data_IF_992289769633
#
_entry.id   IF_992289769633
#
_cell.length_a   1.000
_cell.length_b   1.000
_cell.length_c   1.000
_cell.angle_alpha   90.00
_cell.angle_beta   90.00
_cell.angle_gamma   90.00
#
_symmetry.space_group_name_H-M   'P 1'
#
loop_
_entity.id
_entity.type
_entity.pdbx_description
1 polymer ?
#
# COMPACT_ATOMS: atom_id res chain seq x y z
N UNK A 1 10.03 15.86 -11.98
CA UNK A 1 8.92 14.65 -12.24
C UNK A 1 8.09 14.46 -10.91
N UNK A 2 8.82 14.80 -9.62
CA UNK A 2 8.31 14.40 -8.52
C UNK A 2 6.91 15.08 -8.09
N UNK A 3 7.10 16.45 -8.40
CA UNK A 3 6.33 17.53 -8.25
C UNK A 3 4.97 17.28 -8.46
N UNK A 4 4.97 16.50 -9.76
CA UNK A 4 3.02 15.95 -10.30
C UNK A 4 2.76 15.21 -9.29
N UNK A 5 3.69 14.11 -9.67
CA UNK A 5 3.28 12.80 -8.53
C UNK A 5 2.88 13.29 -7.13
N UNK A 6 3.60 14.20 -6.46
CA UNK A 6 3.49 14.98 -5.16
C UNK A 6 1.65 15.02 -5.05
N UNK A 7 1.27 16.09 -5.74
CA UNK A 7 -0.01 16.62 -6.28
C UNK A 7 -1.38 15.47 -6.37
N UNK A 8 -0.65 14.56 -7.13
CA UNK A 8 -1.62 13.25 -7.46
C UNK A 8 -2.09 13.11 -6.21
N UNK A 9 -0.65 12.32 -5.09
CA UNK A 9 -1.02 11.55 -4.17
C UNK A 9 -1.61 12.68 -2.88
N UNK A 10 -1.69 14.16 -2.91
CA UNK A 10 -2.15 14.99 -2.03
C UNK A 10 -4.32 14.93 -2.67
N UNK A 11 -4.55 15.07 -3.73
CA UNK A 11 -5.79 15.05 -4.47
C UNK A 11 -6.62 13.32 -4.38
N UNK A 12 -5.44 12.59 -4.47
CA UNK A 12 -6.11 11.04 -3.51
C UNK A 12 -6.57 11.25 -2.19
N UNK A 13 -5.48 11.46 -0.86
CA UNK A 13 -5.73 11.47 0.32
C UNK A 13 -6.61 12.51 0.59
N UNK A 14 -7.15 13.17 -0.29
CA UNK A 14 -8.26 14.46 0.18
C UNK A 14 -9.77 13.86 -0.33
N UNK A 15 -9.42 12.04 -0.95
CA UNK A 15 -10.97 11.37 -1.04
C UNK A 15 -11.18 11.02 0.44
N UNK A 16 -12.56 10.84 0.53
CA UNK A 16 -13.42 10.29 1.52
C UNK A 16 -12.91 8.60 1.86
N UNK A 17 -12.48 8.46 3.02
CA UNK A 17 -12.14 6.88 2.77
C UNK A 17 -10.38 6.34 2.67
N UNK A 18 -9.74 7.18 2.13
CA UNK A 18 -8.32 7.09 1.56
C UNK A 18 -7.58 7.86 2.86
N UNK A 19 -6.77 6.47 3.52
CA UNK A 19 -6.05 6.80 4.84
C UNK A 19 -4.60 7.07 4.42
N UNK A 20 -4.28 6.22 3.21
CA UNK A 20 -2.63 6.47 3.07
C UNK A 20 -2.56 5.80 0.82
N UNK A 21 -1.43 6.22 0.05
CA UNK A 21 -1.68 5.75 -1.09
C UNK A 21 0.05 5.60 -1.05
N UNK A 22 0.13 4.26 -2.34
CA UNK A 22 1.67 4.10 -2.44
C UNK A 22 1.81 3.93 -3.88
N UNK A 23 2.54 4.23 -4.98
CA UNK A 23 2.87 4.21 -6.43
C UNK A 23 4.29 3.73 -6.20
N UNK A 24 4.55 2.46 -7.46
CA UNK A 24 5.62 1.31 -7.33
C UNK A 24 6.06 1.72 -8.70
N UNK A 25 6.72 1.12 -9.98
CA UNK A 25 7.35 1.34 -10.66
C UNK A 25 7.02 -0.05 -11.25
N UNK A 26 7.01 -0.45 -12.53
CA UNK A 26 7.04 -1.61 -13.50
C UNK A 26 7.54 -3.05 -11.84
N UNK A 27 8.75 -2.77 -11.92
CA UNK A 27 9.45 -3.69 -10.96
C UNK A 27 9.27 -3.60 -9.39
N UNK A 28 8.09 -3.45 -9.38
CA UNK A 28 7.57 -3.05 -8.00
C UNK A 28 8.70 -2.12 -6.86
N UNK A 29 9.44 -0.95 -7.42
CA UNK A 29 10.23 -0.20 -6.81
C UNK A 29 8.79 0.99 -5.89
N UNK A 30 9.03 1.04 -5.17
CA UNK A 30 7.90 2.42 -4.13
C UNK A 30 9.13 3.30 -5.01
N UNK A 31 7.86 4.28 -5.48
CA UNK A 31 8.28 5.96 -6.28
C UNK A 31 7.63 7.17 -5.53
N UNK A 32 6.87 6.42 -4.34
CA UNK A 32 6.11 7.84 -3.38
C UNK A 32 5.32 7.24 -2.56
N UNK A 33 5.23 7.45 -1.57
CA UNK A 33 3.78 6.87 -0.41
C UNK A 33 3.77 8.44 0.52
N UNK A 34 2.65 8.52 0.77
CA UNK A 34 1.73 9.46 1.67
C UNK A 34 0.25 9.43 2.51
N UNK A 35 1.06 9.35 3.93
CA UNK A 35 0.24 9.02 4.70
C UNK A 35 -0.47 10.12 4.92
N UNK A 36 -2.33 9.50 5.51
CA UNK A 36 -3.30 10.51 5.61
C UNK A 36 -3.46 10.74 7.69
N UNK A 37 -3.14 9.33 7.77
CA UNK A 37 -3.09 9.05 9.36
C UNK A 37 -2.57 7.44 9.85
N UNK A 38 -2.00 7.86 10.74
CA UNK A 38 -1.16 6.77 11.27
C UNK A 38 -0.86 5.06 10.45
N UNK A 39 0.30 4.72 10.85
CA UNK A 39 1.00 3.72 9.82
C UNK A 39 0.15 2.80 8.94
N UNK A 40 -0.11 3.29 7.77
CA UNK A 40 -0.97 2.88 6.54
C UNK A 40 -0.42 1.39 6.57
N UNK A 41 -1.21 -0.23 6.63
CA UNK A 41 -1.09 -1.88 6.30
C UNK A 41 -1.94 -0.76 5.12
N UNK A 42 -0.63 -1.41 4.09
CA UNK A 42 -1.25 -1.43 2.72
C UNK A 42 -0.80 -2.88 2.27
N UNK A 43 -2.15 -3.59 1.21
CA UNK A 43 -2.80 -4.73 1.22
C UNK A 43 -2.69 -4.43 -0.60
N UNK A 44 -2.26 -5.43 -1.15
CA UNK A 44 -2.48 -5.23 -2.99
C UNK A 44 -3.16 -7.16 -2.70
N UNK A 45 -3.82 -7.27 -3.10
CA UNK A 45 -4.79 -8.71 -3.36
C UNK A 45 -4.73 -9.24 -4.84
N UNK A 46 -4.00 -10.39 -5.39
CA UNK A 46 -4.19 -11.27 -5.76
C UNK A 46 -5.32 -12.16 -5.89
N UNK A 47 -5.48 -12.79 -6.81
CA UNK A 47 -6.64 -13.68 -6.95
C UNK A 47 -6.00 -15.59 -5.85
N UNK A 48 -4.44 -15.34 -6.14
CA UNK A 48 -4.33 -16.65 -4.97
C UNK A 48 -3.26 -15.80 -3.91
N UNK A 49 -2.92 -14.69 -4.40
CA UNK A 49 -1.72 -13.81 -3.14
C UNK A 49 -2.19 -12.95 -2.17
N UNK A 50 -1.92 -12.89 -1.21
CA UNK A 50 -1.68 -11.31 -0.48
C UNK A 50 -0.40 -10.75 -0.28
N UNK A 51 0.19 -9.25 -0.44
CA UNK A 51 0.70 -8.83 0.10
C UNK A 51 0.43 -7.37 1.06
N UNK A 52 0.96 -8.02 2.03
CA UNK A 52 0.90 -7.04 3.29
C UNK A 52 2.61 -6.26 3.56
N UNK A 53 2.15 -4.57 3.68
CA UNK A 53 3.52 -3.96 3.67
C UNK A 53 2.47 -3.25 4.80
N UNK A 54 3.70 -3.09 6.17
CA UNK A 54 3.22 -1.99 7.15
C UNK A 54 4.56 -1.89 7.20
N UNK A 55 4.27 -0.10 7.58
CA UNK A 55 5.53 0.99 8.29
C UNK A 55 4.92 0.57 9.84
N UNK A 56 6.16 0.97 10.45
CA UNK A 56 6.18 1.39 11.75
C UNK A 56 7.72 1.75 12.28
N UNK A 57 7.42 3.30 12.58
CA UNK A 57 9.00 3.86 12.56
C UNK A 57 9.24 3.55 11.45
N UNK A 58 10.32 3.28 12.00
CA UNK A 58 11.83 3.30 10.80
C UNK A 58 11.86 2.45 10.38
N UNK A 59 11.00 1.18 10.51
CA UNK A 59 11.00 -0.01 10.18
C UNK A 59 9.83 -0.66 8.91
N UNK A 60 10.22 -1.12 8.07
CA UNK A 60 8.96 -1.45 7.08
C UNK A 60 8.83 -3.03 6.84
N UNK A 61 7.70 -3.68 6.66
CA UNK A 61 7.77 -4.96 7.19
C UNK A 61 6.65 -5.51 6.22
N UNK A 62 7.26 -6.39 5.09
CA UNK A 62 6.45 -6.74 3.87
C UNK A 62 6.30 -8.49 4.45
N UNK A 63 4.76 -8.52 4.18
CA UNK A 63 4.41 -9.98 3.93
C UNK A 63 3.79 -10.55 3.13
N UNK A 64 4.29 -11.48 2.48
CA UNK A 64 3.03 -12.23 1.31
C UNK A 64 2.52 -13.36 2.04
N UNK A 65 1.28 -13.54 1.81
CA UNK A 65 1.02 -14.52 1.88
C UNK A 65 0.01 -15.45 0.88
N UNK A 66 -0.23 -16.75 0.83
CA UNK A 66 -1.19 -17.51 -0.27
C UNK A 66 -1.90 -17.22 0.69
N UNK A 67 -3.39 -16.99 -0.37
CA UNK A 67 -4.84 -17.46 0.33
C UNK A 67 -4.61 -18.78 0.41
N UNK A 68 -5.14 -19.41 1.42
CA UNK A 68 -5.44 -20.77 2.02
C UNK A 68 -6.91 -20.47 1.60
N UNK A 69 -7.52 -21.36 0.45
CA UNK A 69 -8.79 -21.56 0.57
C UNK A 69 -9.12 -22.16 2.31
N UNK A 70 -9.85 -21.38 3.02
CA UNK A 70 -10.54 -22.67 4.24
C UNK A 70 -10.74 -24.02 3.70
N UNK A 71 -10.85 -24.73 4.63
CA UNK A 71 -11.27 -26.26 4.10
C UNK A 71 -12.66 -25.78 4.17
N UNK A 72 -13.41 -26.13 2.99
CA UNK A 72 -14.80 -26.35 3.13
C UNK A 72 -15.13 -27.13 4.18
N UNK A 73 -15.31 -26.72 5.45
CA UNK A 73 -16.41 -27.71 6.28
C UNK A 73 -17.40 -28.57 5.83
#
# INVERSE_FOLDING_TARGET
>A
MEAKLELVMESMLRRPNVTGIMFTDEKGLCVGTKDGKTPTMIQFDSDSEQLLIKQRCNLTGTVMKTRSEEPVV
#
